data_IF_907239849351
#
_entry.id   IF_907239849351
#
_cell.length_a   1.000
_cell.length_b   1.000
_cell.length_c   1.000
_cell.angle_alpha   90.00
_cell.angle_beta   90.00
_cell.angle_gamma   90.00
#
_symmetry.space_group_name_H-M   'P 1'
#
loop_
_entity.id
_entity.type
_entity.pdbx_description
1 polymer ?
#
# COMPACT_ATOMS: atom_id res chain seq x y z
N UNK A 1 27.21 -9.27 14.76
CA UNK A 1 25.98 -9.61 16.07
C UNK A 1 25.44 -8.45 15.70
N UNK A 2 24.75 -8.38 14.85
CA UNK A 2 23.24 -7.75 15.00
C UNK A 2 22.87 -8.01 13.59
N UNK A 3 21.14 -9.30 13.27
CA UNK A 3 21.04 -9.60 12.41
C UNK A 3 20.03 -8.62 11.78
N UNK A 4 20.33 -8.03 10.84
CA UNK A 4 19.79 -6.97 10.11
C UNK A 4 18.15 -7.12 9.11
N UNK A 5 17.49 -8.01 10.05
CA UNK A 5 16.87 -9.01 8.65
C UNK A 5 15.22 -8.18 9.06
N UNK A 6 15.08 -6.69 10.19
CA UNK A 6 13.71 -6.45 9.90
C UNK A 6 13.13 -5.35 9.24
N UNK A 7 13.64 -5.68 7.88
CA UNK A 7 13.17 -4.34 7.07
C UNK A 7 11.26 -4.33 6.53
N UNK A 8 10.59 -4.90 6.89
CA UNK A 8 9.48 -4.61 6.65
C UNK A 8 7.97 -4.39 7.53
N UNK A 9 7.58 -3.30 7.40
CA UNK A 9 6.39 -3.13 8.51
C UNK A 9 5.08 -3.20 7.88
N UNK A 10 4.26 -3.40 8.50
CA UNK A 10 2.49 -3.41 8.20
C UNK A 10 2.16 -2.35 8.71
N UNK A 11 1.33 -1.46 7.94
CA UNK A 11 0.72 -0.43 8.00
C UNK A 11 -0.56 -0.16 7.66
N UNK A 12 -1.35 -0.27 9.01
CA UNK A 12 -2.94 -0.22 8.36
C UNK A 12 -3.15 1.23 8.40
N UNK A 13 -4.20 1.80 7.34
CA UNK A 13 -4.32 2.98 7.41
C UNK A 13 -5.52 3.46 8.77
N UNK A 14 -4.61 5.09 9.30
CA UNK A 14 -5.38 5.49 10.29
C UNK A 14 -6.81 6.33 10.14
N UNK A 15 -6.88 6.55 8.81
CA UNK A 15 -7.65 7.62 8.36
C UNK A 15 -9.44 7.06 8.20
N UNK A 16 -9.34 5.94 8.21
CA UNK A 16 -10.93 5.07 8.21
C UNK A 16 -11.99 4.81 9.57
N UNK A 17 -11.23 4.97 10.54
CA UNK A 17 -11.73 4.28 11.77
C UNK A 17 -12.34 5.50 12.13
N UNK A 18 -13.59 6.16 11.34
CA UNK A 18 -14.59 7.16 11.69
C UNK A 18 -16.01 5.91 12.04
N UNK A 19 -16.18 6.35 13.57
CA UNK A 19 -17.12 5.70 14.48
C UNK A 19 -18.27 6.54 14.11
N UNK A 20 -18.73 7.50 13.56
CA UNK A 20 -19.90 8.41 13.40
C UNK A 20 -20.81 7.51 12.60
N UNK A 21 -21.70 7.00 13.21
CA UNK A 21 -22.93 5.72 12.34
C UNK A 21 -23.43 6.44 11.37
N UNK A 22 -23.52 8.40 11.35
CA UNK A 22 -24.45 8.97 10.36
C UNK A 22 -23.51 9.27 9.05
N UNK A 23 -22.38 8.82 9.06
CA UNK A 23 -21.34 8.79 7.42
C UNK A 23 -21.83 7.47 6.43
N UNK A 24 -22.58 6.05 7.19
CA UNK A 24 -22.72 5.34 6.53
C UNK A 24 -23.71 5.52 5.25
N UNK A 25 -24.70 6.55 4.99
CA UNK A 25 -25.42 6.58 3.91
C UNK A 25 -24.91 7.70 2.65
N UNK A 26 -23.51 7.76 2.94
CA UNK A 26 -23.19 8.18 1.29
C UNK A 26 -22.72 7.38 0.77
N UNK A 27 -22.51 7.25 -0.34
CA UNK A 27 -22.10 6.59 -1.20
C UNK A 27 -20.58 6.68 -1.43
N UNK A 28 -19.47 5.80 -0.74
CA UNK A 28 -18.15 6.52 -0.76
C UNK A 28 -17.73 5.95 -2.38
N UNK A 29 -17.89 7.65 -2.86
CA UNK A 29 -17.06 7.21 -4.36
C UNK A 29 -15.44 7.63 -4.40
N UNK A 30 -15.34 6.03 -4.97
CA UNK A 30 -13.68 6.43 -4.97
C UNK A 30 -13.35 7.65 -5.98
N UNK A 31 -12.52 8.14 -5.93
CA UNK A 31 -12.02 8.98 -6.90
C UNK A 31 -10.52 8.57 -7.55
N UNK A 32 -10.68 7.74 -8.51
CA UNK A 32 -8.91 7.05 -8.94
C UNK A 32 -8.26 7.69 -8.99
N UNK A 33 -6.88 7.81 -9.23
CA UNK A 33 -5.94 8.54 -9.72
C UNK A 33 -4.96 7.59 -10.51
N UNK A 34 -4.82 8.11 -11.34
CA UNK A 34 -3.12 6.73 -12.23
C UNK A 34 -1.75 7.15 -10.76
N UNK A 35 -0.91 6.13 -11.34
CA UNK A 35 0.41 5.99 -10.59
C UNK A 35 0.37 7.43 -11.92
N UNK A 36 1.75 7.63 -10.95
CA UNK A 36 2.41 8.88 -11.18
C UNK A 36 3.78 9.61 -10.61
N UNK A 37 4.51 10.08 -11.06
CA UNK A 37 5.49 11.01 -10.45
C UNK A 37 5.05 12.30 -9.79
N UNK A 38 4.57 11.69 -8.29
CA UNK A 38 4.35 13.59 -7.12
C UNK A 38 5.49 14.51 -7.52
N UNK A 39 5.35 15.40 -8.16
CA UNK A 39 6.10 16.79 -7.90
C UNK A 39 6.07 17.41 -6.44
N UNK A 40 5.51 16.92 -5.55
CA UNK A 40 5.66 18.10 -4.38
C UNK A 40 6.45 16.54 -3.17
N UNK A 41 6.39 15.41 -3.86
CA UNK A 41 7.21 14.37 -2.65
C UNK A 41 8.07 14.09 -3.48
N UNK A 42 8.48 13.78 -4.50
CA UNK A 42 9.40 13.44 -5.78
C UNK A 42 8.82 11.62 -5.64
N UNK A 43 8.14 11.19 -5.25
CA UNK A 43 7.83 9.59 -5.29
C UNK A 43 7.10 9.13 -6.81
N UNK A 44 8.29 8.20 -6.92
CA UNK A 44 7.16 8.10 -8.25
C UNK A 44 6.39 6.42 -7.60
N UNK A 45 5.29 6.54 -8.35
CA UNK A 45 4.30 5.16 -8.10
C UNK A 45 4.00 4.63 -8.97
N UNK A 46 3.85 3.54 -9.72
CA UNK A 46 3.40 2.04 -10.12
C UNK A 46 2.94 1.20 -9.68
N UNK A 47 1.84 0.87 -10.68
CA UNK A 47 0.79 -0.78 -10.46
C UNK A 47 1.31 -1.70 -10.86
N UNK A 48 1.11 -2.48 -9.63
CA UNK A 48 1.96 -4.31 -9.98
C UNK A 48 0.65 -5.41 -9.72
N UNK A 49 0.83 -6.33 -10.37
CA UNK A 49 0.02 -7.21 -10.15
C UNK A 49 0.48 -8.71 -9.10
N UNK A 50 0.23 -8.46 -8.53
CA UNK A 50 0.46 -9.73 -7.56
C UNK A 50 -0.15 -11.04 -7.78
N UNK A 51 -1.54 -11.31 -8.19
CA UNK A 51 -2.01 -12.33 -8.56
C UNK A 51 -3.18 -12.57 -9.51
N UNK A 52 -2.92 -12.44 -11.22
CA UNK A 52 -3.46 -12.75 -11.95
C UNK A 52 -4.48 -13.20 -12.57
N UNK A 53 -4.96 -14.32 -10.98
CA UNK A 53 -5.81 -15.13 -11.11
C UNK A 53 -7.26 -14.97 -10.14
N UNK A 54 -6.72 -14.07 -9.14
CA UNK A 54 -7.65 -13.07 -8.43
C UNK A 54 -8.31 -11.91 -8.90
N UNK A 55 -7.14 -11.34 -9.12
CA UNK A 55 -7.19 -9.56 -9.86
C UNK A 55 -6.13 -8.68 -8.80
N UNK A 56 -5.85 -9.33 -7.43
CA UNK A 56 -5.04 -8.99 -6.52
C UNK A 56 -3.82 -8.15 -7.40
N UNK A 57 -3.67 -6.65 -6.71
CA UNK A 57 -2.72 -5.74 -7.59
C UNK A 57 -2.65 -4.72 -6.50
N UNK A 58 -1.35 -4.36 -6.59
CA UNK A 58 -0.67 -2.95 -5.63
C UNK A 58 -0.14 -2.14 -6.01
N UNK A 59 -0.06 -0.97 -5.50
CA UNK A 59 0.57 0.26 -6.03
C UNK A 59 1.93 0.45 -5.07
N UNK A 60 3.21 0.65 -5.80
CA UNK A 60 4.21 0.86 -5.53
C UNK A 60 4.71 2.47 -5.61
N UNK A 61 5.18 2.63 -4.21
CA UNK A 61 5.41 4.28 -4.27
C UNK A 61 7.23 4.64 -3.79
N UNK A 62 7.74 4.58 -4.62
CA UNK A 62 9.57 4.87 -4.67
C UNK A 62 9.65 6.12 -4.19
N UNK A 63 10.18 6.18 -2.91
CA UNK A 63 10.87 7.68 -3.09
C UNK A 63 11.92 8.32 -3.53
N UNK A 64 11.94 9.40 -3.77
CA UNK A 64 13.43 10.28 -4.39
C UNK A 64 14.51 9.80 -3.37
N UNK A 65 15.24 8.87 -3.97
CA UNK A 65 16.66 8.95 -3.19
C UNK A 65 17.87 9.78 -3.03
N UNK A 66 18.53 10.36 -2.06
CA UNK A 66 19.54 10.61 -2.62
C UNK A 66 20.93 9.89 -3.47
N UNK A 67 21.45 10.35 -4.20
CA UNK A 67 22.81 9.56 -5.16
C UNK A 67 23.87 8.86 -4.42
N UNK A 68 23.89 9.84 -2.91
CA UNK A 68 24.93 9.54 -2.28
C UNK A 68 24.93 8.29 -1.40
N UNK A 69 23.54 7.89 -1.63
CA UNK A 69 23.05 6.33 -0.91
C UNK A 69 24.38 5.11 -1.26
N UNK A 70 25.24 4.35 -0.61
CA UNK A 70 25.48 3.25 -1.36
C UNK A 70 24.74 2.24 -2.33
N UNK A 71 25.20 1.54 -3.05
CA UNK A 71 24.32 0.63 -4.18
C UNK A 71 23.67 -0.47 -3.75
N UNK A 72 24.27 -0.82 -2.36
CA UNK A 72 23.50 -1.66 -1.88
C UNK A 72 22.37 -1.72 -0.87
N UNK A 73 22.34 -0.15 -0.76
CA UNK A 73 21.17 0.11 0.21
C UNK A 73 19.74 -0.47 0.20
N UNK A 74 19.54 -1.11 1.10
CA UNK A 74 17.97 -1.25 0.78
C UNK A 74 17.11 -0.64 1.53
N UNK A 75 16.31 -0.58 1.43
CA UNK A 75 14.99 0.26 1.48
C UNK A 75 14.37 -0.28 2.58
N UNK A 76 14.02 -0.05 3.53
CA UNK A 76 12.77 -0.10 4.53
C UNK A 76 11.53 -0.32 3.82
N UNK A 77 10.73 -1.56 3.98
CA UNK A 77 9.51 -1.72 3.25
C UNK A 77 8.22 -1.07 4.08
N UNK A 78 7.15 -0.76 2.96
CA UNK A 78 6.13 -0.56 4.20
C UNK A 78 4.82 -0.95 3.23
N UNK A 79 4.64 -1.84 4.01
CA UNK A 79 2.99 -2.53 3.08
C UNK A 79 1.96 -1.96 3.91
N UNK A 80 1.18 -1.32 3.11
CA UNK A 80 -0.23 -0.48 3.25
C UNK A 80 -1.19 -1.08 3.20
N UNK A 81 -2.58 -1.05 3.98
CA UNK A 81 -3.70 -1.63 3.68
C UNK A 81 -4.92 -0.18 3.99
N UNK A 82 -5.65 0.08 3.15
CA UNK A 82 -6.35 1.30 3.13
C UNK A 82 -7.59 0.26 4.46
N UNK A 83 -8.26 1.35 5.15
CA UNK A 83 -9.55 0.79 5.74
C UNK A 83 -10.52 0.84 5.30
N UNK A 84 -11.45 1.32 6.16
CA UNK A 84 -12.89 1.07 5.18
C UNK A 84 -13.84 -0.06 5.62
N UNK A 85 -13.80 -0.71 6.78
CA UNK A 85 -14.34 -1.83 7.73
C UNK A 85 -14.50 -2.97 6.73
N UNK A 86 -13.51 -3.41 5.67
CA UNK A 86 -13.22 -3.84 4.51
C UNK A 86 -14.66 -4.17 3.33
N UNK A 87 -15.22 -3.07 3.17
CA UNK A 87 -16.46 -2.24 2.64
C UNK A 87 -16.08 -1.86 1.58
N UNK A 88 -15.24 -0.57 2.04
CA UNK A 88 -15.00 0.79 0.93
C UNK A 88 -13.53 1.18 1.27
N UNK A 89 -12.98 1.84 0.34
CA UNK A 89 -12.02 2.18 -0.09
C UNK A 89 -11.34 1.14 -1.38
N UNK A 90 -9.53 1.89 -1.77
CA UNK A 90 -8.90 1.53 -2.64
C UNK A 90 -7.66 2.62 -2.60
N UNK A 91 -6.57 1.80 -2.89
CA UNK A 91 -5.07 2.23 -3.00
C UNK A 91 -5.25 3.09 -4.02
N UNK A 92 -6.14 3.21 -5.19
CA UNK A 92 -5.72 4.30 -6.20
C UNK A 92 -6.83 5.28 -5.58
N UNK A 93 -7.74 5.53 -4.79
CA UNK A 93 -8.42 6.84 -3.88
C UNK A 93 -7.20 8.16 -3.70
N UNK A 94 -7.69 9.45 -4.76
CA UNK A 94 -6.65 10.30 -4.60
C UNK A 94 -6.45 10.73 -3.21
N UNK A 95 -7.60 10.98 -1.94
CA UNK A 95 -6.83 10.84 -0.96
C UNK A 95 -5.68 9.87 -0.26
N UNK A 96 -6.40 9.13 -0.73
CA UNK A 96 -5.10 7.96 0.13
C UNK A 96 -3.86 8.19 -0.70
N UNK A 97 -3.52 8.01 -1.83
CA UNK A 97 -2.69 8.31 -3.02
C UNK A 97 -1.61 9.45 -1.90
N UNK A 98 -2.23 11.02 -2.05
CA UNK A 98 -1.17 11.64 -2.06
C UNK A 98 -0.83 11.31 -0.32
N UNK A 99 -1.52 10.48 0.68
CA UNK A 99 -1.41 10.43 2.04
C UNK A 99 0.12 9.45 1.83
N UNK A 100 0.24 8.28 0.97
CA UNK A 100 1.22 7.65 0.68
C UNK A 100 2.40 7.90 -0.20
N UNK A 101 1.67 8.84 -0.96
CA UNK A 101 3.18 10.00 -1.49
C UNK A 101 3.92 10.56 -0.17
N UNK A 102 3.04 11.08 0.59
CA UNK A 102 3.94 11.81 1.86
C UNK A 102 4.42 10.62 3.01
N UNK A 103 4.07 9.62 3.26
CA UNK A 103 4.23 8.74 3.88
C UNK A 103 5.57 7.61 3.32
N UNK A 104 5.68 7.90 1.92
CA UNK A 104 7.25 7.31 1.43
C UNK A 104 8.62 7.96 1.67
N UNK A 105 8.21 9.13 1.00
CA UNK A 105 8.92 10.36 1.09
C UNK A 105 9.53 10.64 2.65
N UNK A 106 9.06 10.57 3.35
CA UNK A 106 9.21 10.92 4.89
C UNK A 106 9.60 9.79 5.70
N UNK A 107 9.30 9.15 5.61
CA UNK A 107 9.71 7.33 5.89
C UNK A 107 11.21 6.89 5.46
N UNK A 108 11.77 7.54 3.90
CA UNK A 108 12.26 6.98 3.32
C UNK A 108 12.56 5.89 2.57
N UNK A 109 10.95 5.21 2.70
CA UNK A 109 10.57 3.67 2.22
C UNK A 109 10.12 3.75 0.97
N UNK A 110 10.37 2.42 0.71
CA UNK A 110 9.40 1.82 -0.39
C UNK A 110 8.04 1.33 0.11
N UNK A 111 6.97 2.34 -0.40
CA UNK A 111 5.31 1.71 0.55
C UNK A 111 4.71 0.86 -0.61
N UNK A 112 4.14 0.15 -0.36
CA UNK A 112 3.51 -0.85 -1.80
C UNK A 112 1.78 -0.91 -0.74
N UNK A 113 1.15 -0.21 -1.43
CA UNK A 113 -0.29 -0.24 -1.46
C UNK A 113 -1.28 -1.07 -1.80
N UNK A 114 -1.93 -2.07 -1.05
CA UNK A 114 -2.51 -3.40 -1.57
C UNK A 114 -3.97 -2.94 -2.08
N UNK A 115 -4.29 -3.27 -2.87
CA UNK A 115 -6.06 -3.77 -3.34
C UNK A 115 -6.24 -4.42 -3.10
N UNK A 116 -6.74 -4.99 -1.52
CA UNK A 116 -7.78 -6.17 -1.37
C UNK A 116 -9.02 -6.39 -1.92
N UNK A 117 -9.76 -7.38 -2.14
CA UNK A 117 -11.19 -7.64 -2.20
C UNK A 117 -11.82 -7.19 -0.81
N UNK A 118 -12.80 -6.75 -1.30
CA UNK A 118 -14.15 -5.88 -0.84
C UNK A 118 -15.16 -7.09 -0.29
N UNK A 119 -16.09 -6.64 1.13
CA UNK A 119 -17.12 -7.19 1.48
C UNK A 119 -18.19 -6.07 0.73
N UNK A 120 -19.94 -6.27 0.12
CA UNK A 120 -20.55 -7.59 0.10
C UNK A 120 -19.43 -8.72 -0.98
N UNK A 121 -19.18 -8.61 -2.09
CA UNK A 121 -18.96 -8.34 -3.29
C UNK A 121 -17.94 -10.43 -2.76
N UNK A 122 -17.10 -9.71 -1.84
CA UNK A 122 -16.24 -10.82 -1.45
C UNK A 122 -16.19 -10.73 0.35
N UNK A 123 -16.71 -11.86 0.80
CA UNK A 123 -16.84 -11.82 2.22
C UNK A 123 -15.80 -12.28 2.64
N UNK A 124 -15.56 -11.63 3.78
CA UNK A 124 -14.39 -12.38 5.08
C UNK A 124 -14.40 -13.95 4.92
N UNK A 125 -13.48 -14.83 4.55
CA UNK A 125 -12.31 -14.04 4.69
C UNK A 125 -11.17 -13.80 3.72
N UNK A 126 -12.08 -13.47 2.11
CA UNK A 126 -11.51 -12.68 1.42
C UNK A 126 -9.97 -11.68 1.41
N UNK A 127 -10.72 -10.56 1.85
CA UNK A 127 -9.01 -9.82 2.48
C UNK A 127 -8.11 -10.45 2.80
N UNK A 128 -8.49 -11.20 4.55
CA UNK A 128 -7.21 -11.86 5.07
C UNK A 128 -6.38 -12.63 4.18
N UNK A 129 -7.00 -13.19 2.91
CA UNK A 129 -6.04 -13.89 2.22
C UNK A 129 -5.88 -12.69 1.11
N UNK A 130 -5.62 -11.78 0.61
CA UNK A 130 -5.54 -10.80 0.22
C UNK A 130 -3.67 -10.29 0.86
N UNK A 131 -4.32 -10.05 1.78
CA UNK A 131 -2.96 -9.78 2.57
C UNK A 131 -2.09 -10.54 2.85
N UNK A 132 -2.51 -11.67 2.81
CA UNK A 132 -1.54 -12.91 3.64
C UNK A 132 -0.88 -13.02 2.30
N UNK A 133 -1.38 -13.08 0.59
CA UNK A 133 -1.18 -13.37 -0.61
C UNK A 133 0.52 -12.18 -1.20
N UNK A 134 -0.38 -10.98 -0.54
CA UNK A 134 0.67 -9.65 -0.66
C UNK A 134 2.03 -10.26 0.34
N UNK A 135 1.39 -10.07 1.21
CA UNK A 135 3.11 -10.28 2.19
C UNK A 135 4.22 -11.35 2.26
N UNK A 136 3.00 -12.53 1.72
CA UNK A 136 4.35 -13.69 1.01
C UNK A 136 4.61 -13.50 -0.64
N UNK A 137 3.85 -12.73 -1.38
CA UNK A 137 4.81 -12.15 -2.57
C UNK A 137 6.00 -11.15 -2.28
N UNK A 138 5.74 -10.08 -1.40
CA UNK A 138 6.87 -9.44 -1.01
C UNK A 138 7.82 -10.15 -0.20
N UNK A 139 7.73 -11.27 0.72
CA UNK A 139 8.94 -11.89 1.09
C UNK A 139 9.18 -12.89 0.00
N UNK A 140 9.01 -12.91 -0.93
CA UNK A 140 9.42 -13.34 -2.09
C UNK A 140 10.38 -12.97 -3.10
N UNK A 141 9.97 -11.28 -2.51
CA UNK A 141 10.64 -10.76 -3.84
C UNK A 141 11.99 -10.23 -3.54
N UNK A 142 11.98 -10.25 -1.77
CA UNK A 142 13.18 -9.85 -0.86
C UNK A 142 14.27 -11.13 -1.06
N UNK A 143 13.46 -12.75 -0.81
CA UNK A 143 14.53 -13.76 -0.77
C UNK A 143 15.60 -14.11 -2.11
N UNK A 144 14.87 -13.42 -3.27
CA UNK A 144 15.97 -13.18 -4.42
C UNK A 144 16.75 -11.92 -4.43
N UNK A 145 17.29 -11.69 -3.71
CA UNK A 145 18.39 -10.26 -3.64
C UNK A 145 19.03 -10.80 -2.65
#
# INVERSE_FOLDING_TARGET
MVSHEEHMFVVLSPHTCRTRAAAWSVPHHVNPVPPSLDAATGVTSKDATIDGASGLWERLYLPDLPSTLPSDHRLPIALYFHGGCLVVGSAADAPEHAFVNRLAARAGALAMYVEYRLAPEHPVPACCYDAWAALLWEASQLLYF
#
